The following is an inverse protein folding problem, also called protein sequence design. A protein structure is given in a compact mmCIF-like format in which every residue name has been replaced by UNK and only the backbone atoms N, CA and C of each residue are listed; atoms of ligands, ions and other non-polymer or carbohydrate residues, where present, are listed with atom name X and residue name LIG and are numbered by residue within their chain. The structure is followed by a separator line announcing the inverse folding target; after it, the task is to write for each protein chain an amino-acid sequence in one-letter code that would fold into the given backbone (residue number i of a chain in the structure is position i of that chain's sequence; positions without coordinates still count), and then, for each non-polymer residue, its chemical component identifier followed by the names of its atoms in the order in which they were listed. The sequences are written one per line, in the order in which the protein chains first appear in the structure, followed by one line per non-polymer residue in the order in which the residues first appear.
data_IF_135463226453
#
_entry.id   IF_135463226453
#
_cell.length_a   1.000
_cell.length_b   1.000
_cell.length_c   1.000
_cell.angle_alpha   90.00
_cell.angle_beta   90.00
_cell.angle_gamma   90.00
#
_symmetry.space_group_name_H-M   'P 1'
#
loop_
_entity.id
_entity.type
_entity.pdbx_description
1 polymer ?
#
# COMPACT_ATOMS: atom_id res chain seq x y z
N UNK A 1 9.32 -1.32 -4.78
CA UNK A 1 8.38 -1.18 -5.28
C UNK A 1 7.99 -1.08 -6.94
N UNK A 2 9.37 -0.45 -7.52
CA UNK A 2 8.96 -0.02 -9.14
C UNK A 2 9.53 -1.61 -9.58
N UNK A 3 10.37 -2.65 -9.40
CA UNK A 3 10.39 -3.86 -10.12
C UNK A 3 9.12 -4.94 -9.84
N UNK A 4 8.59 -4.55 -8.72
CA UNK A 4 7.28 -5.85 -8.65
C UNK A 4 5.90 -5.37 -9.26
N UNK A 5 5.52 -3.90 -9.43
CA UNK A 5 4.69 -2.89 -9.71
C UNK A 5 4.65 -3.30 -11.37
N UNK A 6 6.01 -3.60 -12.44
CA UNK A 6 5.84 -3.59 -13.39
C UNK A 6 5.73 -5.46 -13.55
N UNK A 7 6.55 -6.30 -13.10
CA UNK A 7 6.09 -7.65 -13.16
C UNK A 7 4.93 -7.91 -13.08
N UNK A 8 4.24 -7.39 -12.16
CA UNK A 8 2.86 -7.77 -12.04
C UNK A 8 1.94 -7.51 -13.09
N UNK A 9 2.49 -6.09 -13.28
CA UNK A 9 1.91 -5.54 -14.77
C UNK A 9 1.71 -6.27 -15.77
N UNK A 10 3.21 -6.92 -15.58
CA UNK A 10 3.35 -7.83 -16.74
C UNK A 10 2.14 -9.58 -16.73
N UNK A 11 2.54 -9.66 -15.70
CA UNK A 11 1.27 -10.89 -15.04
C UNK A 11 -0.24 -10.65 -15.55
N UNK A 12 -0.34 -9.57 -14.84
CA UNK A 12 -1.96 -9.21 -15.31
C UNK A 12 -2.16 -9.01 -16.84
N UNK A 13 -1.51 -8.71 -17.71
CA UNK A 13 -1.08 -8.54 -19.49
C UNK A 13 -1.27 -10.26 -19.40
N UNK A 14 -0.80 -11.16 -19.17
CA UNK A 14 -0.99 -12.80 -19.29
C UNK A 14 -2.65 -12.71 -18.61
N UNK A 15 -3.24 -11.94 -18.23
CA UNK A 15 -4.48 -12.51 -18.06
C UNK A 15 -4.30 -13.63 -16.12
N UNK A 16 -3.39 -13.09 -15.78
CA UNK A 16 -2.87 -13.35 -14.01
C UNK A 16 -4.43 -12.44 -13.46
N UNK A 17 -4.99 -13.08 -12.83
CA UNK A 17 -5.72 -12.31 -11.41
C UNK A 17 -4.80 -11.84 -10.22
N UNK A 18 -4.59 -10.55 -10.24
CA UNK A 18 -3.32 -10.32 -9.23
C UNK A 18 -3.98 -9.31 -8.08
N UNK A 19 -3.75 -9.72 -6.83
CA UNK A 19 -3.49 -8.92 -5.86
C UNK A 19 -2.22 -8.22 -5.17
N UNK A 20 -2.22 -7.10 -5.35
CA UNK A 20 -0.95 -6.73 -4.35
C UNK A 20 -1.05 -5.71 -3.31
N UNK A 21 -0.12 -6.45 -1.67
CA UNK A 21 -0.10 -6.10 -0.47
C UNK A 21 1.21 -5.19 -0.65
N UNK A 22 0.95 -4.01 0.21
CA UNK A 22 2.38 -3.08 -0.27
C UNK A 22 2.64 -3.02 1.75
N UNK A 23 3.58 -3.69 2.18
CA UNK A 23 3.92 -3.89 3.15
C UNK A 23 5.11 -2.77 3.41
N UNK A 24 5.50 -2.06 2.81
CA UNK A 24 6.35 -1.22 2.90
C UNK A 24 5.76 0.15 3.98
N UNK A 25 6.26 0.92 5.24
CA UNK A 25 5.53 1.87 5.84
C UNK A 25 5.52 3.30 4.86
N UNK A 26 6.28 3.40 3.59
CA UNK A 26 6.47 4.30 2.55
C UNK A 26 4.65 4.40 1.85
N UNK A 27 4.38 3.48 1.99
CA UNK A 27 3.20 3.07 1.39
C UNK A 27 2.66 3.69 -0.28
N UNK A 28 3.96 3.20 -0.94
CA UNK A 28 3.91 3.71 -2.66
C UNK A 28 4.31 2.42 -3.30
N UNK A 29 3.71 1.33 -3.11
CA UNK A 29 4.04 -0.18 -3.63
C UNK A 29 3.19 -0.56 -4.60
N UNK A 30 1.89 0.53 -4.62
CA UNK A 30 0.73 0.35 -5.24
C UNK A 30 0.63 1.84 -6.16
N UNK A 31 1.45 2.80 -6.23
CA UNK A 31 1.50 4.28 -7.03
C UNK A 31 1.35 4.12 -8.73
N UNK A 32 2.13 2.87 -8.91
CA UNK A 32 2.18 3.24 -10.23
C UNK A 32 1.11 2.54 -10.78
N UNK A 33 0.64 1.49 -10.55
CA UNK A 33 -0.48 0.71 -10.78
C UNK A 33 -1.73 1.15 -10.82
N UNK A 34 -2.17 2.41 -9.92
CA UNK A 34 -3.55 2.94 -9.50
C UNK A 34 -3.47 4.51 -10.04
N UNK A 35 -1.81 4.85 -10.78
CA UNK A 35 -2.13 6.34 -11.26
C UNK A 35 -1.95 7.56 -10.28
N UNK A 36 -1.79 7.05 -9.03
CA UNK A 36 -2.13 7.97 -8.09
C UNK A 36 -0.70 8.79 -7.00
N UNK A 37 -0.79 9.50 -6.62
CA UNK A 37 0.34 10.08 -5.46
C UNK A 37 0.91 8.76 -4.45
N UNK A 38 -0.27 8.31 -3.56
CA UNK A 38 -0.50 7.57 -2.51
C UNK A 38 -1.57 7.16 -2.66
N UNK A 39 -2.16 5.97 -1.63
CA UNK A 39 -3.12 4.86 -1.58
C UNK A 39 -3.25 5.43 0.16
N UNK A 40 -4.73 5.67 0.68
CA UNK A 40 -4.94 5.88 1.74
C UNK A 40 -4.72 3.87 2.36
N UNK A 41 -3.84 3.87 3.30
CA UNK A 41 -3.55 3.22 3.92
C UNK A 41 -4.47 2.33 4.74
N UNK A 42 -4.51 1.41 5.05
CA UNK A 42 -5.29 0.19 6.24
C UNK A 42 -5.22 0.74 7.25
N UNK A 43 -3.69 0.92 8.17
CA UNK A 43 -3.50 1.39 9.59
C UNK A 43 -3.50 3.16 9.53
N UNK A 44 -3.63 3.64 8.23
CA UNK A 44 -4.32 5.43 8.55
C UNK A 44 -5.76 4.92 8.90
N UNK A 45 -6.06 4.32 7.67
CA UNK A 45 -7.74 4.44 8.20
C UNK A 45 -8.31 3.52 9.21
N UNK A 46 -7.42 3.13 10.03
CA UNK A 46 -7.63 2.52 11.47
C UNK A 46 -7.77 3.42 11.83
N UNK A 47 -6.48 3.70 12.30
CA UNK A 47 -6.05 5.53 13.38
C UNK A 47 -7.45 6.13 12.76
N UNK A 48 -7.94 6.53 12.02
CA UNK A 48 -9.13 7.62 11.77
C UNK A 48 -10.31 7.10 12.10
N UNK A 49 -10.38 5.82 12.09
CA UNK A 49 -11.87 5.24 12.77
C UNK A 49 -12.17 4.53 14.23
N UNK A 50 -10.90 4.18 14.66
CA UNK A 50 -10.52 3.27 16.10
C UNK A 50 -10.05 2.58 16.26
N UNK A 51 -10.79 1.40 15.31
CA UNK A 51 -10.09 0.12 15.04
C UNK A 51 -10.41 -0.52 14.09
N UNK A 52 -9.53 -1.89 13.47
CA UNK A 52 -9.27 -2.01 11.93
C UNK A 52 -10.45 -2.95 11.74
N UNK A 53 -11.51 -3.37 12.81
CA UNK A 53 -13.18 -4.06 12.81
C UNK A 53 -13.58 -2.90 12.05
N UNK A 54 -13.94 -1.45 12.60
CA UNK A 54 -14.49 -0.67 11.93
C UNK A 54 -14.21 -0.05 10.51
N UNK A 55 -13.61 -0.88 9.72
CA UNK A 55 -13.23 -0.32 8.16
C UNK A 55 -13.88 -1.78 6.92
N UNK A 56 -14.52 -1.13 6.26
CA UNK A 56 -14.63 -1.96 5.07
C UNK A 56 -13.88 -2.33 4.38
N UNK A 57 -14.10 -3.74 3.53
CA UNK A 57 -13.08 -3.87 2.65
C UNK A 57 -12.95 -2.76 1.44
N UNK A 58 -13.67 -2.43 0.72
CA UNK A 58 -14.05 -1.42 -0.46
C UNK A 58 -13.15 0.05 -0.07
N UNK A 59 -12.84 0.05 1.44
CA UNK A 59 -12.33 1.39 1.64
C UNK A 59 -10.83 1.04 1.56
N UNK A 60 -10.41 0.26 1.71
CA UNK A 60 -8.98 -0.14 1.30
C UNK A 60 -8.08 -0.77 0.25
N UNK A 61 -9.26 -1.39 -0.44
CA UNK A 61 -9.01 -1.92 -1.69
C UNK A 61 -9.28 -1.48 -2.81
N UNK A 62 -8.50 -0.65 -3.65
CA UNK A 62 -8.80 -0.08 -5.17
C UNK A 62 -8.45 -1.04 -6.29
N UNK A 63 -9.15 -0.76 -6.92
CA UNK A 63 -8.63 -1.47 -8.42
C UNK A 63 -7.79 -0.57 -9.64
N UNK A 64 -6.55 -1.29 -9.90
CA UNK A 64 -5.67 -0.21 -10.37
C UNK A 64 -5.66 -0.92 -12.48
N UNK A 65 -4.35 -0.75 -12.63
CA UNK A 65 -4.27 -1.41 -14.15
C UNK A 65 -4.44 -2.82 -14.23
N UNK A 66 -5.19 -3.53 -15.15
CA UNK A 66 -5.96 -4.91 -15.67
C UNK A 66 -6.29 -4.98 -14.79
N UNK A 67 -7.49 -4.91 -13.73
CA UNK A 67 -8.18 -5.44 -12.80
C UNK A 67 -7.45 -5.82 -11.45
N UNK A 68 -5.65 -5.22 -11.80
CA UNK A 68 -4.91 -5.51 -10.29
C UNK A 68 -5.56 -4.77 -8.98
N UNK A 69 -5.97 -5.46 -8.10
CA UNK A 69 -6.23 -5.22 -6.90
C UNK A 69 -5.05 -4.80 -5.94
N UNK A 70 -5.22 -3.90 -5.37
CA UNK A 70 -4.25 -2.81 -4.48
C UNK A 70 -4.58 -3.06 -3.19
N UNK A 71 -3.74 -2.65 -2.11
CA UNK A 71 -3.91 -2.44 -0.67
C UNK A 71 -2.52 -2.32 -0.07
N UNK A 72 -2.77 -1.57 0.38
CA UNK A 72 -1.37 -0.86 1.16
C UNK A 72 -1.78 -0.84 2.41
N UNK A 73 -0.45 -1.47 3.68
CA UNK A 73 -0.70 -2.16 5.09
C UNK A 73 -0.68 -0.44 5.38
N UNK A 74 0.41 0.08 5.32
CA UNK A 74 0.89 1.24 6.07
C UNK A 74 1.85 0.85 7.29
N UNK A 75 2.01 1.98 7.88
CA UNK A 75 3.11 1.55 8.88
C UNK A 75 2.91 3.17 9.77
N UNK A 76 4.00 3.11 10.94
CA UNK A 76 4.15 4.03 11.52
C UNK A 76 4.67 5.11 10.91
N UNK A 77 4.52 6.52 11.68
CA UNK A 77 5.26 7.78 10.78
C UNK A 77 6.47 7.60 10.91
N UNK A 78 7.34 8.06 9.56
CA UNK A 78 8.43 8.07 8.98
C UNK A 78 9.28 9.41 10.06
N UNK A 79 10.09 7.85 10.75
CA UNK A 79 11.10 8.98 11.79
C UNK A 79 10.92 8.16 13.27
N UNK A 80 9.82 7.56 13.36
CA UNK A 80 9.40 6.81 14.38
C UNK A 80 9.93 5.03 14.60
N UNK A 81 9.87 4.79 13.60
CA UNK A 81 10.20 3.89 13.29
C UNK A 81 11.63 3.00 13.59
N UNK A 82 12.00 1.69 13.20
CA UNK A 82 13.56 0.87 13.50
C UNK A 82 14.59 2.15 13.11
N UNK A 83 14.79 2.56 11.51
CA UNK A 83 15.71 3.43 10.83
C UNK A 83 15.18 5.06 11.19
N UNK A 84 14.32 5.74 11.66
CA UNK A 84 13.94 6.92 12.08
C UNK A 84 14.86 7.02 13.59
N UNK A 85 14.31 6.06 14.74
CA UNK A 85 15.17 6.10 15.78
C UNK A 85 16.69 6.78 15.67
N UNK A 86 17.00 5.84 15.47
CA UNK A 86 18.90 6.11 14.88
C UNK A 86 19.33 7.49 14.75
N UNK A 87 18.42 8.55 14.00
CA UNK A 87 18.36 9.11 13.17
C UNK A 87 18.30 10.94 14.04
N UNK A 88 17.10 10.50 14.91
CA UNK A 88 16.56 11.37 15.32
C UNK A 88 17.53 11.92 17.29
N UNK A 89 17.94 10.28 17.60
CA UNK A 89 18.97 10.37 19.05
C UNK A 89 20.44 10.68 18.69
N UNK A 90 21.17 10.86 17.09
CA UNK A 90 22.05 11.03 17.24
C UNK A 90 22.90 13.16 17.86
#
# INVERSE_FOLDING_TARGET
STTSQNTLAAMAEMGQRILIVGCDPKADSTRLMLHSKAQTSVLQLAAERGAVEDIELEEVMLTGFRDVRCVESGGPEPGVGCAGRGIITA
#
